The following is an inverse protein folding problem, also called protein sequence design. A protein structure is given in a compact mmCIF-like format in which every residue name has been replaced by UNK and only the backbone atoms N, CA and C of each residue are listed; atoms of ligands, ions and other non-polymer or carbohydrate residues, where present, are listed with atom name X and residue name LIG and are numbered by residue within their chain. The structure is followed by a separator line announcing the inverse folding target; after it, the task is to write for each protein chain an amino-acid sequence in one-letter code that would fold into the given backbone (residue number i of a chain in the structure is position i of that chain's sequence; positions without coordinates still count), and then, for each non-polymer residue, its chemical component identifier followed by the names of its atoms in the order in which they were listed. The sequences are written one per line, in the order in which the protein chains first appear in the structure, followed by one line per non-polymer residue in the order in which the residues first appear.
data_IF_473541863781
#
_entry.id   IF_473541863781
#
_cell.length_a   1.000
_cell.length_b   1.000
_cell.length_c   1.000
_cell.angle_alpha   90.00
_cell.angle_beta   90.00
_cell.angle_gamma   90.00
#
_symmetry.space_group_name_H-M   'P 1'
#
loop_
_entity.id
_entity.type
_entity.pdbx_description
1 polymer ?
#
# COMPACT_ATOMS: atom_id res chain seq x y z
N UNK A 1 5.50 4.80 -5.53
CA UNK A 1 5.32 4.48 -4.34
C UNK A 1 4.67 3.12 -4.08
N UNK A 2 5.77 2.16 -3.00
CA UNK A 2 5.41 0.75 -3.56
C UNK A 2 5.72 0.32 -1.75
N UNK A 3 6.10 1.49 -0.87
CA UNK A 3 6.06 1.30 0.64
C UNK A 3 4.94 1.57 1.56
N UNK A 4 3.44 1.81 0.44
CA UNK A 4 2.16 1.97 0.98
C UNK A 4 1.23 2.43 0.02
N UNK A 5 0.19 2.04 0.18
CA UNK A 5 -1.15 2.13 -0.97
C UNK A 5 -1.19 3.99 -1.44
N UNK A 6 -1.70 4.40 -0.29
CA UNK A 6 -1.92 5.52 0.12
C UNK A 6 -0.96 6.59 1.13
N UNK A 7 -1.01 7.80 0.90
CA UNK A 7 -0.06 8.83 1.58
C UNK A 7 -0.72 10.20 1.61
N UNK A 8 -1.60 11.02 2.86
CA UNK A 8 -0.97 12.56 2.62
C UNK A 8 0.00 13.13 3.31
N UNK A 9 0.36 14.18 2.46
CA UNK A 9 2.03 14.75 2.54
C UNK A 9 1.20 16.24 3.11
N UNK A 10 2.08 16.93 4.38
CA UNK A 10 1.48 18.09 4.20
C UNK A 10 2.46 19.18 4.43
N UNK A 11 2.44 19.93 3.23
CA UNK A 11 3.40 20.88 2.36
C UNK A 11 3.47 22.63 4.28
N UNK A 12 4.53 23.21 3.68
CA UNK A 12 4.44 24.62 3.93
C UNK A 12 3.54 25.53 3.26
N UNK A 13 3.07 26.30 4.38
CA UNK A 13 1.62 27.11 3.56
C UNK A 13 0.38 26.43 4.10
N UNK A 14 -0.04 25.13 4.45
CA UNK A 14 -1.40 24.43 4.42
C UNK A 14 -2.16 23.46 3.51
N UNK A 15 -1.28 23.25 2.49
CA UNK A 15 -2.06 22.60 1.25
C UNK A 15 -1.74 20.96 2.12
N UNK A 16 -2.49 19.88 1.91
CA UNK A 16 -2.38 18.56 1.63
C UNK A 16 -2.76 18.20 0.58
N UNK A 17 -1.42 17.10 0.06
CA UNK A 17 -1.48 16.14 -1.06
C UNK A 17 -1.57 14.78 -0.85
N UNK A 18 -2.66 14.00 -1.37
CA UNK A 18 -3.47 12.91 -1.42
C UNK A 18 -2.38 12.39 -2.63
N UNK A 19 -1.33 11.13 -2.02
CA UNK A 19 -0.98 10.58 -3.08
C UNK A 19 -1.46 8.73 -3.19
N UNK A 20 -1.72 8.36 -4.52
CA UNK A 20 -1.88 7.01 -4.49
C UNK A 20 -0.97 6.04 -5.46
N UNK A 21 -0.55 5.06 -4.90
CA UNK A 21 -0.28 4.36 -5.57
C UNK A 21 -0.17 3.23 -6.53
N UNK A 22 -0.25 3.55 -7.70
CA UNK A 22 -0.58 3.03 -8.77
C UNK A 22 0.05 1.48 -8.71
N UNK A 23 1.35 0.92 -8.70
CA UNK A 23 1.88 -0.32 -8.63
C UNK A 23 0.88 -1.14 -7.75
N UNK A 24 0.32 -0.40 -6.63
CA UNK A 24 0.11 -1.42 -5.55
C UNK A 24 -2.01 -1.72 -5.46
N UNK A 25 -2.24 -0.67 -6.57
CA UNK A 25 -3.97 -0.41 -6.57
C UNK A 25 -4.38 -0.70 -7.76
N UNK A 26 -3.24 -0.78 -9.11
CA UNK A 26 -3.98 -0.57 -10.53
C UNK A 26 -4.56 -1.97 -11.24
N UNK A 27 -4.21 -3.14 -10.14
CA UNK A 27 -5.14 -4.57 -10.56
C UNK A 27 -5.63 -4.85 -8.71
N UNK A 28 -6.21 -3.66 -8.79
CA UNK A 28 -7.15 -4.02 -7.32
C UNK A 28 -8.58 -3.71 -7.99
N UNK A 29 -9.82 -3.71 -6.48
CA UNK A 29 -11.25 -3.75 -7.19
C UNK A 29 -11.20 -2.22 -7.10
N UNK A 30 -12.43 -1.57 -8.13
CA UNK A 30 -12.98 -0.15 -7.40
C UNK A 30 -12.99 0.04 -5.88
N UNK A 31 -13.41 -1.18 -5.31
CA UNK A 31 -13.73 -1.10 -3.94
C UNK A 31 -12.57 -0.43 -3.33
N UNK A 32 -11.49 -1.37 -3.09
CA UNK A 32 -10.19 -1.50 -2.45
C UNK A 32 -9.81 0.07 -2.88
N UNK A 33 -9.78 0.54 -4.27
CA UNK A 33 -9.40 1.90 -4.54
C UNK A 33 -10.04 3.27 -3.53
N UNK A 34 -11.09 2.52 -3.65
CA UNK A 34 -12.21 3.66 -3.12
C UNK A 34 -12.24 3.67 -1.71
N UNK A 35 -11.60 3.13 -0.64
CA UNK A 35 -11.52 2.47 0.23
C UNK A 35 -10.26 3.24 0.85
N UNK A 36 -8.80 2.95 0.03
CA UNK A 36 -7.80 3.54 -0.05
C UNK A 36 -7.50 5.21 -0.22
N UNK A 37 -8.23 5.60 -0.79
CA UNK A 37 -8.37 7.10 -1.40
C UNK A 37 -9.24 7.88 0.03
N UNK A 38 -10.17 6.93 0.53
CA UNK A 38 -10.81 7.89 1.57
C UNK A 38 -10.17 7.82 3.16
N UNK A 39 -9.17 6.29 3.02
CA UNK A 39 -8.39 6.55 4.45
C UNK A 39 -7.55 7.94 4.48
N UNK A 40 -7.02 8.33 2.90
CA UNK A 40 -6.13 9.07 3.49
C UNK A 40 -6.53 10.41 3.01
N UNK A 41 -8.33 10.91 2.49
CA UNK A 41 -9.27 11.97 2.46
C UNK A 41 -9.29 11.72 4.21
N UNK A 42 -9.45 11.16 4.89
CA UNK A 42 -9.76 11.37 6.50
C UNK A 42 -8.75 12.09 7.15
N UNK A 43 -7.51 11.69 6.91
CA UNK A 43 -6.15 12.46 7.14
C UNK A 43 -6.33 13.85 7.04
N UNK A 44 -6.29 13.91 5.59
CA UNK A 44 -6.28 15.14 5.37
C UNK A 44 -7.28 15.75 5.55
N UNK A 45 -8.50 15.60 6.04
CA UNK A 45 -9.47 15.98 6.58
C UNK A 45 -9.28 16.66 7.85
N UNK A 46 -8.39 15.79 9.03
CA UNK A 46 -8.01 16.56 10.28
C UNK A 46 -7.43 17.46 10.16
N UNK A 47 -6.01 16.87 8.98
CA UNK A 47 -5.27 17.67 9.16
C UNK A 47 -5.68 19.47 8.64
N UNK A 48 -6.66 19.58 7.68
CA UNK A 48 -7.35 21.07 7.53
C UNK A 48 -7.95 21.39 8.77
N UNK A 49 -8.83 20.68 9.05
CA UNK A 49 -9.45 21.02 10.54
C UNK A 49 -9.28 21.35 11.71
N UNK A 50 -8.22 20.62 11.89
CA UNK A 50 -8.00 19.95 13.58
C UNK A 50 -6.21 20.86 13.52
N UNK A 51 -5.34 20.91 12.64
CA UNK A 51 -4.66 20.77 12.28
C UNK A 51 -3.42 19.49 12.99
N UNK A 52 -4.06 18.50 12.91
CA UNK A 52 -3.91 17.00 13.15
C UNK A 52 -2.16 16.52 11.96
N UNK A 53 -1.28 17.16 12.45
CA UNK A 53 -0.07 16.31 11.75
C UNK A 53 0.56 14.94 11.91
N UNK A 54 0.30 14.46 12.65
CA UNK A 54 0.36 12.92 12.59
C UNK A 54 -0.51 12.23 11.27
N UNK A 55 0.55 11.87 10.81
CA UNK A 55 0.17 10.93 9.39
C UNK A 55 -0.38 9.75 10.06
N UNK A 56 0.66 8.65 10.81
CA UNK A 56 0.29 7.59 11.14
C UNK A 56 -0.93 7.46 12.33
N UNK A 57 -1.09 8.39 13.06
CA UNK A 57 -2.07 8.26 13.71
C UNK A 57 -3.34 7.95 13.43
N UNK A 58 -4.00 7.09 13.74
CA UNK A 58 -5.87 6.50 14.27
C UNK A 58 -6.43 6.65 14.95
N UNK A 59 -6.17 7.93 16.05
CA UNK A 59 -7.24 8.04 17.04
C UNK A 59 -8.10 8.26 17.08
N UNK A 60 -9.08 8.75 18.15
CA UNK A 60 -10.83 8.85 17.83
C UNK A 60 -10.93 9.96 16.94
N UNK A 61 -10.75 10.87 16.68
CA UNK A 61 -11.48 11.59 15.56
C UNK A 61 -10.90 10.80 13.81
N UNK A 62 -9.79 10.28 13.87
CA UNK A 62 -9.52 9.77 12.51
C UNK A 62 -10.91 8.24 12.58
N UNK A 63 -11.05 7.41 13.58
CA UNK A 63 -11.92 6.64 13.89
C UNK A 63 -13.31 6.60 14.15
N UNK A 64 -13.78 8.01 14.53
CA UNK A 64 -15.07 8.21 14.38
C UNK A 64 -15.38 8.65 12.72
N UNK A 65 -14.59 9.17 12.32
CA UNK A 65 -14.90 9.32 10.72
C UNK A 65 -15.05 8.46 10.06
N UNK A 66 -14.01 7.19 10.18
CA UNK A 66 -13.68 6.15 8.89
C UNK A 66 -15.30 5.39 9.21
N UNK A 67 -15.60 5.03 10.97
CA UNK A 67 -17.17 4.33 11.58
C UNK A 67 -18.39 5.03 10.76
N UNK A 68 -18.14 6.42 10.65
CA UNK A 68 -19.19 6.80 9.94
C UNK A 68 -19.31 6.79 8.49
N UNK A 69 -17.74 7.03 7.67
CA UNK A 69 -18.50 6.88 6.37
C UNK A 69 -18.77 5.58 5.84
N UNK A 70 -18.14 4.51 6.41
CA UNK A 70 -18.30 3.01 6.22
C UNK A 70 -19.67 2.84 6.48
N UNK A 71 -20.37 3.32 7.84
CA UNK A 71 -21.77 2.80 7.94
C UNK A 71 -23.03 4.07 7.00
N UNK A 72 -22.09 4.78 6.19
CA UNK A 72 -23.14 5.90 5.16
C UNK A 72 -23.08 4.94 3.08
N UNK A 73 -21.79 4.15 3.58
CA UNK A 73 -21.04 3.97 2.26
C UNK A 73 -21.29 2.17 1.83
N UNK A 74 -21.54 1.28 3.14
CA UNK A 74 -20.95 0.31 2.88
C UNK A 74 -19.75 -0.42 2.37
N UNK A 75 -19.10 0.69 2.79
CA UNK A 75 -17.41 0.28 2.68
C UNK A 75 -16.55 0.16 3.66
N UNK A 76 -15.89 -0.69 3.81
CA UNK A 76 -14.38 -0.85 5.28
C UNK A 76 -13.41 -0.80 4.84
N UNK A 77 -13.28 0.97 5.26
CA UNK A 77 -11.95 1.42 5.88
C UNK A 77 -11.43 1.03 6.93
N UNK A 78 -10.03 0.99 6.97
CA UNK A 78 -9.96 -0.01 7.82
C UNK A 78 -8.24 0.83 8.15
N UNK A 79 -8.21 1.30 9.76
CA UNK A 79 -6.80 1.24 10.00
C UNK A 79 -5.68 1.02 9.69
N UNK A 80 -5.55 -0.19 9.28
CA UNK A 80 -4.44 -0.89 8.70
C UNK A 80 -4.72 -0.85 6.86
N UNK A 81 -3.57 -0.61 6.60
CA UNK A 81 -3.23 -0.75 4.62
C UNK A 81 -3.21 -2.11 4.60
N UNK A 82 -3.80 -2.95 3.73
CA UNK A 82 -4.39 -4.54 4.12
C UNK A 82 -3.25 -4.80 2.55
N UNK A 83 -1.94 -4.57 2.44
CA UNK A 83 -1.30 -4.93 1.27
C UNK A 83 0.22 -5.52 1.79
N UNK A 84 0.05 -6.75 2.52
CA UNK A 84 1.20 -7.46 3.67
C UNK A 84 2.05 -8.29 2.60
N UNK A 85 1.06 -9.16 1.26
CA UNK A 85 1.83 -9.66 -0.07
C UNK A 85 2.40 -8.89 -0.69
N UNK A 86 1.58 -7.72 -1.29
CA UNK A 86 2.52 -7.24 -2.20
C UNK A 86 3.48 -6.22 -1.59
N UNK A 87 3.60 -5.83 -0.56
CA UNK A 87 4.49 -5.11 -0.07
C UNK A 87 5.65 -5.85 0.48
N UNK A 88 5.12 -7.36 0.74
CA UNK A 88 6.15 -8.45 1.01
C UNK A 88 6.91 -8.65 -0.58
N UNK A 89 6.51 -8.81 -1.66
CA UNK A 89 6.74 -9.05 -3.15
C UNK A 89 7.69 -7.85 -3.38
N UNK A 90 7.71 -6.63 -2.79
CA UNK A 90 7.95 -5.43 -3.51
C UNK A 90 9.52 -5.17 -2.25
N UNK A 91 9.70 -6.00 -1.49
CA UNK A 91 10.65 -5.30 -0.35
C UNK A 91 11.59 -7.06 -0.71
N UNK A 92 12.46 -6.45 -1.96
CA UNK A 92 13.41 -7.66 -2.42
C UNK A 92 14.55 -7.56 -1.76
N UNK A 93 15.19 -6.87 -1.07
CA UNK A 93 15.83 -6.27 -0.16
C UNK A 93 16.20 -6.92 0.98
N UNK A 94 16.86 -8.03 1.45
CA UNK A 94 16.38 -8.50 2.99
C UNK A 94 18.24 -8.74 3.30
N UNK A 95 18.36 -8.13 4.55
CA UNK A 95 19.47 -7.98 5.13
C UNK A 95 19.11 -9.17 6.88
N UNK A 96 20.47 -9.71 7.22
CA UNK A 96 19.98 -10.55 8.40
C UNK A 96 21.13 -9.51 9.23
N UNK A 97 21.18 -9.16 10.53
CA UNK A 97 22.28 -9.07 11.45
C UNK A 97 22.89 -10.00 11.80
N UNK A 98 24.16 -10.01 12.42
CA UNK A 98 25.25 -11.25 12.48
C UNK A 98 25.24 -11.47 13.81
N UNK A 99 24.79 -10.59 14.95
CA UNK A 99 24.33 -10.33 15.93
C UNK A 99 23.78 -11.18 17.14
N UNK A 100 23.50 -11.17 17.98
CA UNK A 100 22.63 -11.79 19.00
C UNK A 100 21.25 -11.58 18.62
N UNK A 101 20.70 -10.75 18.34
CA UNK A 101 19.23 -10.39 18.17
C UNK A 101 18.72 -11.40 16.38
N UNK A 102 19.59 -12.17 16.31
CA UNK A 102 19.39 -13.60 15.35
C UNK A 102 18.56 -14.15 16.11
N UNK A 103 19.06 -14.81 17.30
CA UNK A 103 18.26 -15.18 18.31
C UNK A 103 16.93 -14.89 18.77
N UNK A 104 16.27 -13.72 18.53
CA UNK A 104 15.50 -12.98 19.57
C UNK A 104 14.11 -13.05 18.30
N UNK A 105 12.81 -13.10 19.12
CA UNK A 105 11.67 -12.74 18.70
C UNK A 105 11.48 -11.36 18.37
N UNK A 106 10.66 -10.63 17.87
CA UNK A 106 9.65 -11.01 16.60
C UNK A 106 10.88 -10.99 15.09
N UNK A 107 11.76 -10.21 15.45
CA UNK A 107 12.22 -10.51 13.76
C UNK A 107 13.44 -11.12 13.40
N UNK A 108 13.83 -11.87 14.42
CA UNK A 108 15.37 -12.69 14.40
C UNK A 108 16.62 -12.22 13.25
N UNK A 109 16.78 -11.16 14.20
CA UNK A 109 17.90 -10.42 12.97
C UNK A 109 17.36 -9.31 11.32
N UNK A 110 16.09 -10.03 11.20
CA UNK A 110 15.70 -9.84 9.35
C UNK A 110 15.17 -8.01 9.89
N UNK A 111 15.74 -7.35 8.06
CA UNK A 111 15.12 -6.51 7.50
C UNK A 111 14.88 -6.72 6.20
N UNK A 112 13.44 -6.15 5.86
CA UNK A 112 13.42 -6.60 4.37
C UNK A 112 12.95 -4.68 4.19
N UNK A 113 13.58 -4.69 2.62
CA UNK A 113 13.25 -3.03 2.14
C UNK A 113 12.90 -3.16 0.84
N UNK A 114 12.01 -2.15 0.06
CA UNK A 114 11.41 -2.19 -1.60
C UNK A 114 12.84 -1.33 -1.66
N UNK A 115 13.92 -0.61 -0.96
CA UNK A 115 14.92 -0.09 -1.69
C UNK A 115 16.18 -0.89 -1.09
N UNK A 116 17.02 -0.92 -2.09
CA UNK A 116 18.88 -1.31 -1.76
C UNK A 116 19.44 -0.53 -0.85
N UNK A 117 18.67 0.02 0.57
CA UNK A 117 19.34 0.80 1.72
C UNK A 117 20.06 -0.26 2.65
N UNK A 118 21.47 -0.46 3.02
CA UNK A 118 22.03 -0.94 4.16
C UNK A 118 20.99 -0.40 5.31
N UNK A 119 20.53 -1.34 6.38
CA UNK A 119 20.24 -1.11 7.65
C UNK A 119 21.42 0.07 8.34
N UNK A 120 20.59 1.41 9.08
CA UNK A 120 21.63 1.96 9.64
C UNK A 120 21.21 3.48 10.07
N UNK A 121 22.17 4.79 10.36
CA UNK A 121 21.72 5.41 11.50
C UNK A 121 20.33 6.17 11.09
N UNK A 122 19.47 6.52 10.14
CA UNK A 122 18.75 6.30 9.54
C UNK A 122 17.19 6.13 10.18
N UNK A 123 17.39 4.88 10.20
CA UNK A 123 16.94 4.20 10.74
C UNK A 123 16.25 4.60 12.62
N UNK A 124 14.68 4.58 12.75
CA UNK A 124 14.51 4.75 14.32
C UNK A 124 14.94 4.28 14.92
N UNK A 125 15.11 2.91 14.99
CA UNK A 125 15.04 1.71 15.60
C UNK A 125 17.18 1.92 15.92
N UNK A 126 17.81 2.10 15.15
CA UNK A 126 19.23 1.97 15.02
C UNK A 126 20.12 1.95 16.06
N UNK A 127 19.72 3.32 17.10
CA UNK A 127 20.64 3.19 17.82
C UNK A 127 20.17 2.49 19.24
N UNK A 128 18.81 2.08 19.96
CA UNK A 128 18.45 0.44 20.09
C UNK A 128 18.92 0.04 20.41
N UNK A 129 18.89 -0.87 18.68
CA UNK A 129 19.67 -2.08 17.99
C UNK A 129 21.20 -1.80 18.55
N UNK A 130 21.35 -0.75 18.06
CA UNK A 130 23.09 -1.09 18.41
C UNK A 130 23.84 -0.71 19.83
N UNK A 131 22.72 -0.66 20.29
CA UNK A 131 22.99 -0.65 22.62
C UNK A 131 23.00 -1.92 22.80
N UNK A 132 21.80 -2.59 21.83
CA UNK A 132 21.14 -4.08 22.43
C UNK A 132 22.07 -5.08 21.80
N UNK A 133 22.25 -4.99 20.76
CA UNK A 133 22.72 -5.88 19.98
C UNK A 133 24.41 -5.51 19.09
N UNK A 134 23.95 -4.53 18.93
CA UNK A 134 25.62 -4.24 18.09
C UNK A 134 26.35 -4.77 17.02
N UNK A 135 25.40 -6.05 16.29
CA UNK A 135 25.72 -6.51 15.18
C UNK A 135 25.52 -5.34 13.90
N UNK A 136 26.00 -6.15 12.66
CA UNK A 136 26.50 -5.78 11.64
C UNK A 136 24.98 -6.65 10.87
N UNK A 137 24.37 -5.72 9.86
CA UNK A 137 23.26 -6.55 8.89
C UNK A 137 24.20 -6.83 7.60
N UNK A 138 24.72 -7.44 7.24
CA UNK A 138 24.83 -8.52 6.24
C UNK A 138 22.96 -8.90 5.10
N UNK A 139 23.89 -8.38 3.87
CA UNK A 139 23.13 -8.65 2.70
C UNK A 139 22.59 -10.01 2.07
N UNK A 140 21.15 -10.50 2.69
CA UNK A 140 21.56 -11.74 2.33
C UNK A 140 21.80 -11.94 0.63
N UNK A 141 21.91 -13.09 -0.13
CA UNK A 141 22.18 -13.35 -1.23
C UNK A 141 20.72 -13.49 -1.62
N UNK A 142 20.51 -13.18 -2.83
CA UNK A 142 18.58 -13.29 -3.88
C UNK A 142 18.68 -14.36 -3.62
N UNK A 143 17.71 -15.28 -2.37
CA UNK A 143 16.81 -16.16 -2.85
C UNK A 143 14.96 -15.35 -3.30
N UNK A 144 15.52 -15.40 -5.06
CA UNK A 144 14.57 -15.20 -5.71
C UNK A 144 13.48 -16.28 -5.22
N UNK A 145 12.55 -15.90 -5.28
CA UNK A 145 11.22 -16.79 -4.93
C UNK A 145 11.41 -17.97 -6.15
N UNK A 146 11.87 -19.12 -5.80
CA UNK A 146 11.70 -20.37 -6.93
C UNK A 146 10.07 -20.05 -7.41
N UNK A 147 9.79 -19.45 -8.60
CA UNK A 147 8.55 -19.40 -9.10
C UNK A 147 8.27 -20.96 -9.86
N UNK A 148 8.52 -21.82 -9.18
CA UNK A 148 7.82 -23.38 -9.21
C UNK A 148 6.55 -23.19 -10.16
N UNK A 149 6.87 -23.79 -11.76
CA UNK A 149 5.75 -23.72 -12.46
C UNK A 149 4.54 -22.86 -12.74
N UNK A 150 4.58 -21.55 -13.40
CA UNK A 150 3.57 -21.36 -14.42
C UNK A 150 4.52 -21.17 -15.91
N UNK A 151 4.80 -21.85 -16.48
CA UNK A 151 4.89 -22.23 -17.94
C UNK A 151 4.14 -20.86 -18.57
N UNK A 152 5.17 -20.25 -19.27
CA UNK A 152 4.09 -19.28 -20.70
C UNK A 152 3.71 -20.28 -21.37
N UNK A 153 2.27 -20.98 -21.46
CA UNK A 153 1.01 -21.32 -22.17
C UNK A 153 0.84 -20.02 -23.28
N UNK A 154 2.03 -20.11 -24.36
CA UNK A 154 2.17 -18.83 -25.40
C UNK A 154 1.11 -20.22 -25.85
N UNK A 155 -0.10 -19.83 -26.24
CA UNK A 155 -0.72 -20.59 -27.50
C UNK A 155 -2.07 -19.28 -27.39
N UNK A 156 -1.62 -18.61 -28.41
CA UNK A 156 -2.59 -17.75 -28.98
C UNK A 156 -3.75 -18.35 -29.43
N UNK A 157 -4.85 -18.16 -29.42
CA UNK A 157 -6.25 -18.39 -30.17
C UNK A 157 -6.73 -17.49 -31.10
N UNK A 158 -6.10 -18.08 -32.32
CA UNK A 158 -6.10 -17.17 -33.28
C UNK A 158 -7.62 -17.06 -33.95
N UNK A 159 -8.68 -16.00 -33.65
CA UNK A 159 -10.12 -15.82 -33.90
C UNK A 159 -9.92 -14.82 -34.85
N UNK A 160 -10.60 -15.21 -36.25
CA UNK A 160 -10.55 -13.76 -37.15
C UNK A 160 -12.03 -14.33 -36.89
N UNK A 161 -12.92 -13.33 -36.03
CA UNK A 161 -14.37 -12.85 -36.69
C UNK A 161 -14.99 -11.34 -36.44
N UNK A 162 -15.28 -11.28 -38.13
CA UNK A 162 -16.05 -9.66 -38.18
C UNK A 162 -16.50 -9.12 -37.50
N UNK A 163 -16.18 -7.70 -37.81
CA UNK A 163 -17.17 -6.44 -37.12
C UNK A 163 -18.38 -6.73 -37.17
N UNK A 164 -19.27 -6.08 -36.04
CA UNK A 164 -20.16 -5.85 -35.88
C UNK A 164 -21.17 -4.44 -36.22
N UNK A 165 -21.47 -4.01 -36.86
CA UNK A 165 -22.30 -2.53 -37.20
C UNK A 165 -22.85 -2.52 -35.82
N UNK A 166 -22.62 -1.39 -34.86
CA UNK A 166 -23.45 -0.98 -34.22
C UNK A 166 -24.30 0.32 -34.69
N UNK A 167 -25.25 0.31 -34.95
CA UNK A 167 -26.35 1.55 -35.27
C UNK A 167 -26.16 2.11 -34.32
N UNK A 168 -26.83 3.19 -34.71
CA UNK A 168 -26.58 5.32 -33.94
C UNK A 168 -27.61 5.35 -32.77
N UNK A 169 -28.38 4.37 -32.75
CA UNK A 169 -29.76 4.53 -31.95
C UNK A 169 -29.83 3.84 -30.36
N UNK A 170 -29.05 3.42 -30.39
CA UNK A 170 -29.09 2.65 -28.79
C UNK A 170 -28.08 3.25 -27.98
N UNK A 171 -28.19 4.91 -27.97
CA UNK A 171 -27.56 5.78 -26.98
C UNK A 171 -28.32 6.52 -25.57
N UNK A 172 -29.22 6.45 -25.95
CA UNK A 172 -30.72 6.93 -25.63
C UNK A 172 -31.50 6.44 -24.36
N UNK A 173 -31.28 5.18 -23.77
CA UNK A 173 -32.08 4.93 -22.80
C UNK A 173 -31.13 3.92 -21.10
N UNK A 174 -30.35 5.42 -20.75
CA UNK A 174 -30.19 4.82 -19.49
C UNK A 174 -29.42 6.06 -18.66
N UNK A 175 -30.86 6.98 -19.25
CA UNK A 175 -30.83 8.36 -17.85
C UNK A 175 -32.50 8.18 -17.81
N UNK A 176 -33.08 8.05 -16.49
CA UNK A 176 -34.49 8.11 -15.78
C UNK A 176 -34.97 7.30 -16.00
N UNK A 177 -35.02 6.40 -14.62
CA UNK A 177 -36.08 6.10 -13.93
C UNK A 177 -35.70 5.85 -12.26
N UNK A 178 -35.91 6.51 -11.08
CA UNK A 178 -36.99 7.13 -10.71
C UNK A 178 -37.16 5.67 -9.35
N UNK A 179 -37.42 6.15 -8.02
CA UNK A 179 -38.05 7.19 -7.31
C UNK A 179 -37.54 7.58 -5.70
#
# INVERSE_FOLDING_TARGET
MTLCAGKCTYETGGRCVVSLSEPLLKYRSVKELKETILHELIHAYLFVTSNDRDRNSHGREFRFHMNRINRMSGLNINIYHNFHDELNYYRRYIWRCDGICRNNPPYYGYVRRSINRKPGPADSWWDLHKKTCGGCFVKEAKTLPQINNLELLDTRPNYQTSSPNINQDDVLEIIEISD
#
